data_IF_246177015807
#
_entry.id   IF_246177015807
#
_cell.length_a   1.000
_cell.length_b   1.000
_cell.length_c   1.000
_cell.angle_alpha   90.00
_cell.angle_beta   90.00
_cell.angle_gamma   90.00
#
_symmetry.space_group_name_H-M   'P 1'
#
loop_
_entity.id
_entity.type
_entity.pdbx_description
1 polymer ?
#
# COMPACT_ATOMS: atom_id res chain seq x y z
N UNK A 1 16.06 -5.76 -10.44
CA UNK A 1 15.11 -6.12 -8.65
C UNK A 1 15.11 -7.61 -9.02
N UNK A 2 15.20 -8.40 -7.69
CA UNK A 2 14.95 -9.41 -7.04
C UNK A 2 13.24 -9.62 -7.37
N UNK A 3 12.63 -10.33 -7.90
CA UNK A 3 11.27 -10.85 -7.80
C UNK A 3 11.28 -11.29 -6.25
N UNK A 4 9.92 -11.54 -5.54
CA UNK A 4 10.16 -12.47 -4.27
C UNK A 4 8.36 -12.95 -4.76
N UNK A 5 8.28 -13.77 -5.18
CA UNK A 5 6.44 -14.38 -4.99
C UNK A 5 6.30 -13.96 -3.96
N UNK A 6 4.69 -13.95 -3.74
CA UNK A 6 4.19 -13.75 -2.32
C UNK A 6 4.68 -12.40 -1.60
N UNK A 7 5.56 -11.92 -1.56
CA UNK A 7 6.81 -11.15 -0.71
C UNK A 7 6.43 -9.20 -1.48
N UNK A 8 7.39 -9.22 -2.48
CA UNK A 8 7.79 -8.06 -3.27
C UNK A 8 8.61 -8.58 -4.14
N UNK A 9 9.51 -6.73 -4.37
CA UNK A 9 10.34 -6.20 -5.22
C UNK A 9 11.58 -5.76 -4.88
N UNK A 10 12.41 -6.46 -4.72
CA UNK A 10 13.86 -5.23 -4.09
C UNK A 10 14.98 -5.44 -4.93
N UNK A 11 15.82 -4.66 -4.31
CA UNK A 11 17.20 -4.65 -4.94
C UNK A 11 17.55 -4.21 -3.85
N UNK A 12 19.28 -3.45 -3.52
CA UNK A 12 20.32 -3.08 -2.72
C UNK A 12 19.72 -2.13 -2.10
N UNK A 13 19.09 -0.86 -2.57
CA UNK A 13 18.61 0.60 -2.08
C UNK A 13 17.38 0.50 -2.06
N UNK A 14 16.55 -0.01 -2.24
CA UNK A 14 14.82 -0.28 -2.71
C UNK A 14 14.23 -1.62 -1.94
N UNK A 15 13.24 -1.44 -1.04
CA UNK A 15 12.24 -2.86 -0.99
C UNK A 15 11.25 -2.50 -1.16
N UNK A 16 10.36 -2.72 -2.02
CA UNK A 16 8.94 -2.69 -1.92
C UNK A 16 8.03 -4.57 -1.54
N UNK A 17 7.66 -4.33 -0.17
CA UNK A 17 7.45 -5.54 0.44
C UNK A 17 5.85 -5.34 0.49
N UNK A 18 4.72 -6.43 0.14
CA UNK A 18 3.48 -6.25 0.01
C UNK A 18 3.40 -6.35 1.62
N UNK A 19 2.37 -5.50 2.20
CA UNK A 19 1.69 -4.93 3.52
C UNK A 19 2.29 -3.66 4.01
N UNK A 20 3.28 -3.52 3.33
CA UNK A 20 3.93 -2.30 3.21
C UNK A 20 2.63 -0.98 3.60
N UNK A 21 2.59 -0.06 4.22
CA UNK A 21 1.92 0.89 3.94
C UNK A 21 2.12 2.31 3.52
N UNK A 22 1.39 2.58 2.66
CA UNK A 22 1.65 3.86 1.51
C UNK A 22 2.68 4.78 2.16
N UNK A 23 2.07 5.07 3.68
CA UNK A 23 2.91 6.30 4.14
C UNK A 23 4.49 5.67 4.21
N UNK A 24 5.02 4.48 4.08
CA UNK A 24 6.36 4.42 4.19
C UNK A 24 7.12 3.64 3.12
N UNK A 25 5.61 3.15 1.93
CA UNK A 25 6.20 3.48 0.74
C UNK A 25 6.80 5.13 0.08
N UNK A 26 5.43 6.02 0.06
CA UNK A 26 6.11 7.48 -0.33
C UNK A 26 7.37 7.79 0.85
N UNK A 27 7.27 7.19 2.14
CA UNK A 27 8.64 7.71 2.17
C UNK A 27 10.01 7.59 1.75
N UNK A 28 9.84 6.47 1.65
CA UNK A 28 11.06 5.32 0.80
C UNK A 28 11.56 5.88 -0.36
N UNK A 29 10.28 5.90 -1.41
CA UNK A 29 10.39 7.08 -2.59
C UNK A 29 11.12 8.28 -2.58
N UNK A 30 10.83 9.56 -1.64
CA UNK A 30 11.20 10.25 -1.68
C UNK A 30 12.83 10.64 -1.06
N UNK A 31 13.17 10.14 0.10
CA UNK A 31 14.67 9.39 0.56
C UNK A 31 15.29 9.01 -0.38
N UNK A 32 15.00 8.15 -1.68
CA UNK A 32 15.57 8.01 -2.53
C UNK A 32 14.65 8.47 -4.06
N UNK A 33 14.85 9.70 -3.99
CA UNK A 33 14.11 10.93 -5.23
C UNK A 33 14.99 10.60 -6.14
N UNK A 34 16.48 10.60 -5.95
CA UNK A 34 17.55 10.83 -6.78
C UNK A 34 17.36 9.38 -8.18
N UNK A 35 16.94 8.31 -7.50
CA UNK A 35 16.62 7.07 -8.57
C UNK A 35 15.44 7.03 -9.02
N UNK A 36 14.51 6.94 -7.61
CA UNK A 36 13.03 6.91 -8.47
C UNK A 36 12.39 8.69 -8.48
N UNK A 37 12.37 8.56 -9.78
CA UNK A 37 11.84 9.88 -10.38
C UNK A 37 10.73 9.00 -11.56
N UNK A 38 10.39 10.31 -11.55
CA UNK A 38 8.48 10.64 -12.72
C UNK A 38 7.48 9.44 -11.85
N UNK A 39 7.73 9.50 -11.08
CA UNK A 39 6.57 9.68 -9.72
C UNK A 39 5.21 10.12 -9.65
N UNK A 40 3.96 8.83 -10.17
CA UNK A 40 2.65 9.73 -10.16
C UNK A 40 2.15 9.10 -9.11
N UNK A 41 1.30 9.85 -8.49
CA UNK A 41 0.37 9.53 -7.46
C UNK A 41 -1.40 9.70 -7.79
N UNK A 42 -1.94 8.45 -8.01
CA UNK A 42 -3.40 8.24 -8.16
C UNK A 42 -4.17 7.98 -7.59
N UNK A 43 -5.63 8.85 -6.71
CA UNK A 43 -6.65 8.33 -6.06
C UNK A 43 -7.99 8.75 -6.58
N UNK A 44 -8.95 8.35 -6.39
CA UNK A 44 -10.34 8.54 -6.79
C UNK A 44 -10.76 10.18 -5.81
N UNK A 45 -10.93 10.89 -6.38
CA UNK A 45 -11.86 12.11 -5.06
C UNK A 45 -12.77 11.82 -5.14
N UNK A 46 -13.27 10.76 -5.82
CA UNK A 46 -15.55 10.83 -5.91
C UNK A 46 -15.86 9.22 -4.77
N UNK A 47 -14.73 8.83 -5.12
CA UNK A 47 -14.83 7.21 -4.45
C UNK A 47 -13.70 6.81 -3.83
N UNK A 48 -12.91 7.69 -2.70
CA UNK A 48 -11.37 7.63 -2.09
C UNK A 48 -11.36 6.24 -1.10
N UNK A 49 -12.63 5.34 -0.71
CA UNK A 49 -12.87 4.54 -0.45
C UNK A 49 -13.14 2.81 -1.25
N UNK A 50 -13.91 3.21 -2.06
CA UNK A 50 -13.65 2.03 -3.08
C UNK A 50 -12.99 1.90 -4.02
N UNK A 51 -11.64 2.96 -4.45
CA UNK A 51 -11.05 2.49 -5.64
C UNK A 51 -9.99 2.60 -4.60
N UNK A 52 -8.43 1.77 -5.28
CA UNK A 52 -7.57 1.76 -4.91
C UNK A 52 -6.85 3.26 -5.39
N UNK A 53 -5.59 3.43 -4.37
CA UNK A 53 -5.28 4.28 -4.41
C UNK A 53 -3.11 3.71 -5.36
N UNK A 54 -3.38 4.24 -6.33
CA UNK A 54 -1.79 4.04 -7.36
C UNK A 54 -0.66 4.84 -7.33
N UNK A 55 0.23 4.42 -6.87
CA UNK A 55 1.75 4.63 -7.08
C UNK A 55 2.18 4.31 -8.16
N UNK A 56 2.77 5.31 -9.56
CA UNK A 56 3.36 5.00 -10.50
C UNK A 56 4.76 5.38 -11.05
N UNK A 57 5.67 4.46 -10.81
CA UNK A 57 7.10 4.75 -10.96
C UNK A 57 7.20 4.46 -12.48
N UNK A 58 7.39 6.08 -13.43
CA UNK A 58 7.14 5.48 -14.65
C UNK A 58 8.71 5.60 -15.40
N UNK A 59 10.00 5.76 -15.01
CA UNK A 59 10.75 5.27 -15.31
C UNK A 59 11.63 3.91 -14.79
N UNK A 60 10.58 3.44 -14.06
CA UNK A 60 10.98 2.08 -14.04
C UNK A 60 9.93 1.44 -14.43
N UNK A 61 8.68 1.51 -14.87
CA UNK A 61 7.32 0.63 -14.91
C UNK A 61 7.01 -0.16 -14.11
N UNK A 62 6.50 0.70 -13.06
CA UNK A 62 6.50 -0.35 -11.47
C UNK A 62 5.25 0.63 -11.32
N UNK A 63 4.27 -0.36 -11.03
CA UNK A 63 3.03 0.26 -10.57
C UNK A 63 2.60 -0.53 -9.25
N UNK A 64 2.73 0.29 -8.31
CA UNK A 64 2.37 0.32 -6.38
C UNK A 64 0.50 -0.01 -6.18
N UNK A 65 0.15 -0.86 -5.91
CA UNK A 65 -1.26 -0.85 -5.98
C UNK A 65 -1.60 -0.56 -4.20
N UNK A 66 -2.31 0.12 -3.66
CA UNK A 66 -2.72 -0.15 -2.31
C UNK A 66 -4.23 -0.37 -2.14
N UNK A 67 -4.50 -0.66 -1.05
CA UNK A 67 -5.63 -1.15 -0.68
C UNK A 67 -6.33 0.48 -0.14
N UNK A 68 -7.43 0.65 -0.85
CA UNK A 68 -7.96 2.00 -0.45
C UNK A 68 -8.58 2.45 1.32
N UNK A 69 -8.58 1.74 1.79
CA UNK A 69 -8.88 1.29 3.24
C UNK A 69 -8.09 1.00 4.36
N UNK A 70 -7.26 -0.13 3.88
CA UNK A 70 -6.25 0.09 4.46
C UNK A 70 -4.68 0.38 4.53
N UNK A 71 -4.89 0.89 3.15
CA UNK A 71 -3.40 2.06 2.54
C UNK A 71 -2.81 1.07 2.55
N UNK A 72 -2.56 -0.49 2.46
CA UNK A 72 -1.16 -1.42 2.49
C UNK A 72 -1.17 -1.74 0.91
N UNK A 73 -0.01 -1.81 0.53
CA UNK A 73 0.52 -2.18 -0.61
C UNK A 73 -0.02 -4.00 -0.76
N UNK A 74 -0.87 -3.84 -1.87
CA UNK A 74 -1.70 -5.26 -2.42
C UNK A 74 -1.41 -5.87 -3.43
N UNK A 75 -0.47 -5.30 -4.25
CA UNK A 75 -0.23 -5.95 -5.64
C UNK A 75 0.84 -4.60 -6.28
N UNK A 76 2.01 -5.45 -6.59
CA UNK A 76 3.31 -4.90 -7.45
C UNK A 76 2.74 -5.14 -9.01
N UNK A 77 2.59 -4.63 -9.78
CA UNK A 77 2.82 -4.83 -11.57
C UNK A 77 3.83 -3.95 -12.03
N UNK A 78 4.44 -4.72 -12.47
CA UNK A 78 5.75 -4.61 -13.60
C UNK A 78 5.10 -4.29 -15.18
N UNK A 79 4.51 -3.46 -16.02
CA UNK A 79 3.92 -3.34 -17.35
C UNK A 79 4.84 -2.84 -18.29
N UNK A 80 6.29 -2.26 -17.93
CA UNK A 80 6.94 -1.97 -18.89
C UNK A 80 8.42 -2.65 -18.21
N UNK A 81 8.94 -3.99 -19.02
CA UNK A 81 9.76 -4.69 -19.01
C UNK A 81 11.21 -4.38 -19.30
N UNK A 82 11.06 -3.43 -20.34
CA UNK A 82 11.88 -2.23 -21.20
C UNK A 82 13.07 -1.81 -20.40
N UNK A 83 12.28 -1.43 -19.28
CA UNK A 83 13.18 -0.03 -18.31
C UNK A 83 13.69 -0.78 -17.19
N UNK A 84 13.39 -1.65 -16.94
CA UNK A 84 13.83 -2.80 -15.71
C UNK A 84 14.34 -4.20 -15.96
N UNK A 85 15.73 -4.51 -15.02
CA UNK A 85 16.52 -5.61 -15.06
C UNK A 85 15.50 -6.36 -13.88
N UNK A 86 15.06 -7.57 -13.88
CA UNK A 86 14.35 -8.37 -13.10
C UNK A 86 15.04 -9.92 -13.10
N UNK A 87 15.20 -10.49 -11.82
CA UNK A 87 16.02 -11.27 -11.19
C UNK A 87 15.18 -12.48 -10.55
N UNK A 88 15.31 -13.91 -10.68
CA UNK A 88 15.24 -14.40 -9.95
C UNK A 88 15.79 -15.55 -9.30
N UNK A 89 16.15 -16.11 -8.32
CA UNK A 89 17.35 -17.10 -7.47
C UNK A 89 18.55 -16.38 -8.27
N UNK A 90 18.75 -15.42 -7.90
CA UNK A 90 20.38 -14.41 -8.82
C UNK A 90 20.56 -14.50 -10.17
N UNK A 91 19.68 -14.95 -10.50
CA UNK A 91 19.87 -15.10 -12.33
C UNK A 91 18.60 -13.80 -12.46
N UNK A 92 19.09 -13.47 -14.03
CA UNK A 92 18.48 -12.44 -14.50
C UNK A 92 18.01 -13.40 -15.78
N UNK A 93 15.92 -12.60 -16.10
CA UNK A 93 15.35 -13.32 -16.95
C UNK A 93 14.85 -12.71 -17.24
N UNK A 94 14.88 -11.38 -16.95
CA UNK A 94 14.17 -10.06 -17.86
C UNK A 94 15.60 -8.95 -17.84
N UNK A 95 15.81 -8.14 -19.27
CA UNK A 95 16.44 -7.00 -19.03
C UNK A 95 16.38 -6.59 -20.60
N UNK A 96 16.33 -4.79 -20.69
CA UNK A 96 16.35 -4.00 -21.28
C UNK A 96 16.46 -4.56 -22.87
N UNK A 97 15.74 -4.89 -23.63
CA UNK A 97 16.00 -4.95 -25.19
C UNK A 97 15.99 -6.28 -25.36
N UNK A 98 16.03 -7.38 -24.14
CA UNK A 98 15.85 -8.81 -24.40
C UNK A 98 14.21 -9.13 -23.83
N UNK A 99 13.86 -9.80 -24.78
CA UNK A 99 12.36 -10.27 -25.12
C UNK A 99 12.22 -11.51 -23.88
N UNK A 100 11.21 -11.56 -23.11
CA UNK A 100 10.73 -12.68 -22.55
C UNK A 100 9.52 -13.35 -23.27
N UNK A 101 10.24 -14.60 -23.96
CA UNK A 101 9.33 -15.36 -23.90
C UNK A 101 8.53 -16.62 -22.81
N UNK A 102 7.24 -17.10 -23.19
CA UNK A 102 6.95 -18.13 -22.18
C UNK A 102 7.51 -19.21 -21.79
N UNK A 103 8.22 -19.87 -22.61
CA UNK A 103 9.00 -20.54 -22.37
C UNK A 103 10.05 -20.63 -21.48
N UNK A 104 10.90 -19.07 -21.83
CA UNK A 104 11.78 -18.58 -20.80
C UNK A 104 11.20 -18.72 -19.12
N UNK A 105 10.27 -17.93 -19.45
CA UNK A 105 9.15 -18.21 -17.67
C UNK A 105 8.98 -19.40 -16.87
N UNK A 106 8.51 -20.44 -18.09
CA UNK A 106 8.55 -21.83 -17.56
C UNK A 106 10.08 -22.21 -16.98
N UNK A 107 10.61 -21.98 -17.63
CA UNK A 107 12.18 -22.50 -17.42
C UNK A 107 12.73 -22.26 -15.84
N UNK A 108 12.20 -20.87 -15.93
CA UNK A 108 12.80 -20.08 -14.33
C UNK A 108 11.93 -20.44 -13.02
N UNK A 109 10.19 -20.27 -13.15
CA UNK A 109 9.19 -20.43 -12.42
C UNK A 109 8.87 -22.05 -12.17
N UNK A 110 9.35 -22.82 -13.41
CA UNK A 110 8.68 -24.31 -13.81
C UNK A 110 7.38 -24.01 -14.49
N UNK A 111 6.95 -25.21 -15.25
CA UNK A 111 5.44 -25.21 -16.04
C UNK A 111 4.10 -25.20 -14.80
N UNK A 112 3.32 -24.60 -14.83
CA UNK A 112 2.49 -24.49 -14.17
C UNK A 112 1.34 -24.86 -15.00
N UNK A 113 -0.49 -26.30 -14.50
CA UNK A 113 -1.19 -26.53 -14.99
C UNK A 113 -1.49 -25.53 -15.87
N UNK A 114 -2.38 -25.76 -17.34
CA UNK A 114 -2.45 -24.80 -18.06
C UNK A 114 -3.37 -23.26 -18.16
N UNK A 115 -2.15 -22.21 -18.28
CA UNK A 115 -2.50 -21.07 -18.01
C UNK A 115 -3.35 -20.84 -18.61
N UNK A 116 -3.96 -19.87 -18.03
CA UNK A 116 -6.02 -18.86 -18.24
C UNK A 116 -5.53 -18.21 -19.13
N UNK A 117 -6.27 -18.74 -19.86
CA UNK A 117 -6.23 -18.11 -21.70
C UNK A 117 -8.09 -17.47 -21.52
N UNK A 118 -7.65 -15.71 -21.88
CA UNK A 118 -8.88 -14.89 -22.14
C UNK A 118 -8.92 -14.75 -23.22
N UNK A 119 -10.07 -15.78 -23.73
CA UNK A 119 -10.28 -15.49 -25.55
C UNK A 119 -10.64 -14.12 -25.66
N UNK A 120 -11.62 -13.12 -24.76
CA UNK A 120 -12.19 -12.03 -25.25
C UNK A 120 -11.00 -10.81 -24.86
N UNK A 121 -10.10 -10.90 -24.43
CA UNK A 121 -8.45 -10.46 -24.36
C UNK A 121 -7.79 -11.07 -25.42
N UNK A 122 -7.58 -12.08 -25.74
CA UNK A 122 -6.25 -12.46 -26.45
C UNK A 122 -5.22 -12.48 -25.47
N UNK A 123 -5.28 -12.48 -24.11
CA UNK A 123 -4.16 -12.75 -23.49
C UNK A 123 -4.37 -14.27 -22.71
N UNK A 124 -3.10 -14.97 -22.43
CA UNK A 124 -2.76 -15.91 -22.12
C UNK A 124 -1.86 -15.83 -20.38
N UNK A 125 -2.24 -16.14 -19.67
CA UNK A 125 -2.08 -15.49 -18.18
C UNK A 125 -1.63 -17.11 -17.45
N UNK A 126 -0.07 -16.93 -17.16
CA UNK A 126 0.29 -18.01 -16.47
C UNK A 126 0.85 -17.51 -14.78
N UNK A 127 0.07 -18.39 -13.74
CA UNK A 127 0.02 -17.83 -12.71
C UNK A 127 0.87 -18.90 -11.65
N UNK A 128 1.32 -18.20 -10.64
CA UNK A 128 2.13 -19.46 -9.43
C UNK A 128 1.21 -18.47 -8.38
N UNK A 129 1.60 -19.07 -7.14
CA UNK A 129 0.98 -18.52 -6.24
C UNK A 129 1.82 -17.38 -5.54
N UNK A 130 1.36 -15.90 -5.95
CA UNK A 130 1.73 -14.39 -5.29
C UNK A 130 2.29 -14.02 -6.73
N UNK A 131 2.72 -14.82 -7.70
CA UNK A 131 3.00 -14.63 -9.27
C UNK A 131 2.31 -14.79 -10.15
N UNK A 132 2.07 -13.86 -11.50
CA UNK A 132 1.67 -14.14 -12.69
C UNK A 132 2.62 -13.07 -13.46
N UNK A 133 2.30 -13.72 -14.57
CA UNK A 133 2.43 -13.22 -16.06
C UNK A 133 1.53 -13.08 -17.51
N UNK A 134 1.67 -11.86 -17.94
CA UNK A 134 0.74 -11.72 -19.16
C UNK A 134 1.19 -11.29 -20.14
N UNK A 135 0.47 -12.60 -21.19
CA UNK A 135 1.38 -12.65 -22.52
C UNK A 135 0.04 -12.32 -23.80
N UNK A 136 0.21 -10.91 -24.23
CA UNK A 136 -0.94 -10.95 -25.38
C UNK A 136 -0.87 -12.12 -26.73
N UNK A 137 -1.58 -12.80 -27.39
CA UNK A 137 -1.48 -13.12 -27.88
C UNK A 137 -1.69 -12.71 -29.65
N UNK A 138 -1.42 -13.04 -30.54
CA UNK A 138 -1.52 -12.13 -31.61
C UNK A 138 -2.78 -13.38 -32.39
N UNK A 139 -3.66 -12.52 -32.92
CA UNK A 139 -4.88 -12.64 -33.62
C UNK A 139 -5.10 -13.90 -34.83
N UNK A 140 -3.33 -14.22 -34.74
CA UNK A 140 -3.10 -15.18 -36.39
C UNK A 140 -2.14 -16.09 -35.85
N UNK A 141 -2.08 -16.42 -34.55
CA UNK A 141 -0.93 -17.81 -33.49
C UNK A 141 -1.85 -18.54 -33.43
N UNK A 142 -2.19 -19.73 -34.78
CA UNK A 142 -2.07 -21.02 -34.93
C UNK A 142 -2.65 -22.09 -33.50
N UNK A 143 -3.47 -21.01 -32.49
CA UNK A 143 -3.48 -21.78 -31.14
C UNK A 143 -4.29 -22.89 -31.63
N UNK A 144 -3.82 -24.18 -31.49
CA UNK A 144 -4.23 -25.60 -31.50
C UNK A 144 -4.94 -25.30 -30.55
N UNK A 145 -6.32 -25.48 -30.16
CA UNK A 145 -7.14 -25.59 -29.14
C UNK A 145 -7.00 -27.20 -29.30
N UNK A 146 -6.52 -27.68 -28.53
CA UNK A 146 -6.54 -29.45 -27.98
C UNK A 146 -7.89 -29.65 -27.26
N UNK A 147 -8.51 -30.27 -26.92
CA UNK A 147 -9.69 -30.22 -25.90
C UNK A 147 -9.21 -30.77 -24.32
N UNK A 148 -8.94 -30.28 -23.33
CA UNK A 148 -8.18 -30.98 -22.78
C UNK A 148 -9.91 -31.31 -21.19
N UNK A 149 -9.03 -32.12 -20.57
CA UNK A 149 -10.68 -32.48 -19.48
C UNK A 149 -10.75 -31.52 -18.76
N UNK A 150 -12.09 -30.69 -18.86
CA UNK A 150 -12.35 -29.92 -18.35
C UNK A 150 -11.79 -28.00 -18.88
N UNK A 151 -12.12 -27.26 -18.50
CA UNK A 151 -12.54 -25.68 -18.90
C UNK A 151 -10.87 -25.17 -18.73
N UNK A 152 -10.24 -26.07 -19.37
CA UNK A 152 -8.89 -26.22 -19.39
C UNK A 152 -7.85 -26.42 -20.63
N UNK A 153 -7.69 -25.24 -20.97
CA UNK A 153 -7.19 -25.11 -23.24
C UNK A 153 -5.85 -25.00 -22.65
N UNK A 154 -4.86 -26.30 -23.20
CA UNK A 154 -3.76 -26.19 -23.68
C UNK A 154 -3.22 -25.36 -24.99
N UNK A 155 -2.63 -24.44 -24.52
CA UNK A 155 -2.10 -23.73 -25.62
C UNK A 155 -0.41 -23.96 -26.24
N UNK A 156 -0.50 -24.16 -27.52
CA UNK A 156 0.71 -24.38 -27.94
C UNK A 156 1.22 -23.48 -29.05
N UNK A 157 1.85 -22.81 -28.41
CA UNK A 157 2.70 -21.84 -29.68
C UNK A 157 3.96 -22.11 -30.24
N UNK A 158 3.94 -22.43 -31.28
CA UNK A 158 5.25 -22.50 -32.14
C UNK A 158 6.98 -21.40 -31.50
N UNK A 159 7.68 -21.96 -31.69
CA UNK A 159 8.90 -21.23 -31.25
C UNK A 159 9.22 -20.28 -32.04
N UNK A 160 8.66 -19.66 -32.99
CA UNK A 160 8.74 -18.98 -33.76
C UNK A 160 7.73 -17.53 -33.66
N UNK A 161 6.53 -17.99 -32.81
CA UNK A 161 5.14 -17.03 -32.72
C UNK A 161 5.01 -17.22 -31.12
N UNK A 162 5.49 -17.09 -30.45
CA UNK A 162 5.59 -17.72 -29.21
C UNK A 162 5.22 -16.10 -28.52
N UNK A 163 4.36 -15.57 -27.70
CA UNK A 163 3.61 -14.67 -27.08
C UNK A 163 4.74 -14.02 -26.35
N UNK A 164 4.64 -12.67 -26.52
CA UNK A 164 5.97 -12.06 -24.88
C UNK A 164 5.80 -11.28 -24.15
N UNK A 165 6.36 -11.19 -23.36
CA UNK A 165 5.72 -11.08 -21.68
C UNK A 165 5.44 -9.71 -21.76
N UNK A 166 4.32 -8.99 -20.97
CA UNK A 166 3.78 -7.67 -21.32
C UNK A 166 3.64 -6.58 -19.95
N UNK A 167 3.50 -7.93 -19.18
CA UNK A 167 3.03 -7.61 -17.38
C UNK A 167 3.33 -8.75 -16.51
N UNK A 168 4.10 -8.47 -15.51
CA UNK A 168 4.24 -9.40 -14.71
C UNK A 168 3.83 -8.61 -13.04
N UNK A 169 2.77 -9.62 -12.31
CA UNK A 169 1.85 -9.60 -10.85
C UNK A 169 2.43 -9.98 -10.07
N UNK A 170 2.65 -9.82 -8.73
CA UNK A 170 3.61 -9.48 -7.58
C UNK A 170 2.33 -9.92 -6.30
N UNK A 171 1.77 -10.41 -5.85
CA UNK A 171 0.53 -10.19 -4.86
C UNK A 171 0.13 -11.63 -4.07
N UNK A 172 -0.18 -11.18 -2.64
CA UNK A 172 -0.51 -12.31 -1.93
C UNK A 172 -2.07 -13.48 -2.10
N UNK A 173 -1.41 -14.80 -1.96
CA UNK A 173 -2.85 -15.80 -2.03
C UNK A 173 -2.60 -16.41 -3.83
N UNK A 174 -3.42 -16.70 -4.49
CA UNK A 174 -3.28 -17.37 -5.99
C UNK A 174 -3.69 -17.13 -7.25
N UNK A 175 -4.59 -15.98 -6.87
CA UNK A 175 -4.68 -15.50 -8.53
C UNK A 175 -4.58 -13.89 -8.34
N UNK A 176 -4.83 -13.01 -8.93
CA UNK A 176 -4.99 -11.35 -9.62
C UNK A 176 -6.10 -11.50 -9.08
N UNK A 177 -6.35 -10.47 -8.24
CA UNK A 177 -8.08 -10.28 -8.02
C UNK A 177 -8.77 -10.78 -6.89
N UNK A 178 -8.44 -12.40 -6.51
CA UNK A 178 -8.31 -13.23 -5.41
C UNK A 178 -7.78 -13.30 -4.38
N UNK A 179 -7.52 -11.44 -4.40
CA UNK A 179 -5.71 -11.32 -3.09
C UNK A 179 -6.11 -11.73 -2.40
N UNK A 180 -5.04 -12.43 -1.17
CA UNK A 180 -5.61 -13.15 0.38
C UNK A 180 -5.40 -11.48 1.45
N UNK A 181 -5.94 -11.20 2.19
CA UNK A 181 -5.47 -9.80 3.30
C UNK A 181 -3.84 -9.82 3.17
N UNK A 182 -3.32 -8.92 3.15
CA UNK A 182 -2.44 -8.48 3.08
C UNK A 182 -2.07 -8.14 4.85
N UNK A 183 -0.69 -8.51 5.50
CA UNK A 183 -0.69 -8.20 6.61
C UNK A 183 0.32 -7.56 6.68
N UNK A 184 0.72 -6.26 7.29
CA UNK A 184 1.97 -5.66 7.18
C UNK A 184 3.18 -6.47 7.81
N UNK A 185 4.10 -6.44 7.54
CA UNK A 185 5.22 -7.14 7.80
C UNK A 185 6.01 -6.79 9.18
N UNK A 186 6.76 -7.00 9.93
CA UNK A 186 6.92 -7.09 11.48
C UNK A 186 8.42 -5.72 10.72
N UNK A 187 8.74 -5.84 9.32
CA UNK A 187 10.30 -4.71 9.73
C UNK A 187 9.17 -3.31 9.42
N UNK A 188 8.00 -3.47 8.88
CA UNK A 188 7.39 -2.31 8.70
C UNK A 188 7.05 -1.43 9.86
N UNK A 189 6.70 -2.28 11.32
CA UNK A 189 6.33 -1.53 12.34
C UNK A 189 7.98 -0.26 12.73
N UNK A 190 8.79 -0.71 12.45
CA UNK A 190 10.12 0.18 12.83
C UNK A 190 9.91 1.25 14.05
N UNK A 191 9.54 -0.05 15.44
CA UNK A 191 9.24 0.50 16.64
C UNK A 191 7.78 1.19 16.88
N UNK A 192 7.01 1.59 15.87
CA UNK A 192 6.05 2.90 15.55
C UNK A 192 4.94 1.90 16.26
N UNK A 193 4.14 2.64 16.80
CA UNK A 193 2.69 1.90 17.20
C UNK A 193 2.24 2.35 16.07
N UNK A 194 0.96 1.50 15.57
CA UNK A 194 -0.09 1.18 14.63
C UNK A 194 -1.42 1.09 15.24
N UNK A 195 -2.12 1.48 14.75
CA UNK A 195 -3.70 1.07 15.23
C UNK A 195 -4.53 0.29 14.49
N UNK A 196 -4.89 -0.75 15.02
CA UNK A 196 -5.44 -2.33 14.70
C UNK A 196 -7.04 -1.90 14.47
N UNK A 197 -7.62 -1.62 15.81
CA UNK A 197 -8.89 -1.45 15.55
C UNK A 197 -9.21 0.06 16.61
N UNK A 198 -9.77 1.11 16.17
CA UNK A 198 -10.69 1.95 16.63
C UNK A 198 -12.45 1.63 16.76
N UNK A 199 -12.75 1.87 17.99
CA UNK A 199 -14.32 1.69 18.17
C UNK A 199 -14.55 2.98 18.81
N UNK A 200 -15.88 3.16 18.57
CA UNK A 200 -16.36 4.47 19.67
C UNK A 200 -17.63 4.51 20.19
N UNK A 201 -17.47 3.40 21.62
CA UNK A 201 -18.17 3.50 22.42
C UNK A 201 -19.35 4.64 23.01
N UNK A 202 -20.46 4.76 22.32
CA UNK A 202 -21.47 5.52 22.37
C UNK A 202 -22.26 5.43 23.47
N UNK A 203 -21.44 5.45 25.19
CA UNK A 203 -21.94 5.69 26.48
C UNK A 203 -20.76 6.74 27.13
N UNK A 204 -21.74 8.57 26.51
CA UNK A 204 -21.16 9.49 27.97
C UNK A 204 -20.23 9.89 27.18
N UNK A 205 -19.70 10.24 26.06
CA UNK A 205 -19.05 11.13 25.45
C UNK A 205 -17.26 10.38 25.45
N UNK A 206 -16.93 9.02 25.86
CA UNK A 206 -15.90 8.43 25.51
C UNK A 206 -15.16 7.77 23.94
N UNK A 207 -14.10 7.97 24.14
CA UNK A 207 -13.69 7.43 22.46
C UNK A 207 -13.04 6.24 23.45
N UNK A 208 -13.02 5.39 23.04
CA UNK A 208 -11.97 3.90 22.88
C UNK A 208 -11.01 3.82 21.68
N UNK A 209 -10.05 4.41 21.67
CA UNK A 209 -8.68 4.70 20.86
C UNK A 209 -8.04 3.42 21.18
N UNK A 210 -7.85 2.02 20.30
CA UNK A 210 -7.53 0.98 20.20
C UNK A 210 -5.82 0.80 20.55
N UNK A 211 -5.20 -0.24 20.81
CA UNK A 211 -4.14 -1.67 20.65
C UNK A 211 -3.06 -1.17 20.05
N UNK A 212 -1.93 -0.41 20.78
CA UNK A 212 -0.78 0.04 20.76
C UNK A 212 0.01 -0.94 20.67
N UNK A 213 1.27 -1.30 20.37
CA UNK A 213 1.95 -2.10 20.55
C UNK A 213 3.39 -2.26 20.55
N UNK A 214 4.40 -2.11 21.94
CA UNK A 214 6.24 -2.14 22.25
C UNK A 214 6.28 -2.87 22.94
N UNK A 215 7.26 -3.67 22.77
CA UNK A 215 8.02 -4.37 23.77
C UNK A 215 9.82 -4.30 23.44
N UNK A 216 10.79 -4.09 24.07
CA UNK A 216 12.08 -3.95 24.06
C UNK A 216 12.77 -5.36 24.29
N UNK A 217 14.09 -5.70 23.25
CA UNK A 217 14.96 -6.32 23.54
C UNK A 217 14.54 -8.48 23.65
N UNK A 218 14.97 -9.12 22.59
CA UNK A 218 15.27 -10.47 23.01
C UNK A 218 14.73 -10.70 21.17
N UNK A 219 13.50 -10.99 20.86
CA UNK A 219 13.10 -11.27 19.35
C UNK A 219 11.73 -10.36 19.30
N UNK A 220 11.50 -9.37 18.21
CA UNK A 220 10.36 -8.47 17.54
C UNK A 220 8.82 -9.13 17.88
N UNK A 221 8.00 -9.32 18.89
CA UNK A 221 6.83 -9.86 19.19
C UNK A 221 5.82 -8.28 19.22
N UNK A 222 4.69 -8.60 18.02
CA UNK A 222 3.94 -7.14 18.42
C UNK A 222 2.82 -7.63 19.59
N UNK A 223 2.52 -6.57 20.61
CA UNK A 223 2.05 -6.88 22.07
C UNK A 223 0.71 -5.97 21.95
N UNK A 224 -0.46 -6.18 22.27
CA UNK A 224 -2.13 -5.28 21.44
C UNK A 224 -1.81 -4.42 22.71
N UNK A 225 -2.01 -3.06 22.60
CA UNK A 225 -2.32 -2.53 24.18
C UNK A 225 -3.56 -1.31 23.74
N UNK A 226 -4.94 -1.85 24.96
CA UNK A 226 -5.69 -1.21 24.65
C UNK A 226 -5.53 0.28 25.23
N UNK A 227 -6.00 1.43 24.75
CA UNK A 227 -5.99 2.82 25.19
C UNK A 227 -7.54 3.04 25.08
N UNK A 228 -7.85 4.75 25.65
CA UNK A 228 -9.14 5.70 25.77
C UNK A 228 -8.66 6.27 26.08
N UNK A 229 -9.20 7.46 25.40
CA UNK A 229 -9.21 9.15 24.84
C UNK A 229 -10.45 9.46 24.93
N UNK A 230 -10.90 10.30 25.56
CA UNK A 230 -12.53 11.42 26.16
C UNK A 230 -12.19 12.16 25.29
N UNK A 231 -13.46 12.92 25.05
CA UNK A 231 -13.73 14.15 24.36
C UNK A 231 -13.21 15.16 25.88
N UNK A 232 -12.68 16.03 26.05
CA UNK A 232 -12.20 16.78 27.24
C UNK A 232 -11.04 16.56 27.93
N UNK A 233 -10.44 15.42 27.17
CA UNK A 233 -8.98 14.78 27.30
C UNK A 233 -8.18 15.65 27.34
N UNK A 234 -6.98 16.37 28.18
CA UNK A 234 -5.87 17.06 27.93
C UNK A 234 -4.70 16.34 27.04
N UNK A 235 -4.18 17.95 26.43
CA UNK A 235 -3.34 17.12 25.58
C UNK A 235 -2.20 16.50 26.42
N UNK A 236 -1.59 16.35 27.68
CA UNK A 236 -0.95 15.50 28.27
C UNK A 236 -1.57 14.47 28.27
N UNK A 237 -3.15 14.10 28.80
CA UNK A 237 -3.45 12.59 28.75
C UNK A 237 -3.60 11.96 27.48
N UNK A 238 -3.54 12.73 26.34
CA UNK A 238 -3.80 11.84 25.18
C UNK A 238 -2.47 11.68 24.75
N UNK A 239 -1.33 12.51 24.99
CA UNK A 239 0.09 12.23 24.97
C UNK A 239 0.38 10.61 25.66
N UNK A 240 0.10 10.88 26.63
CA UNK A 240 0.26 9.51 27.45
C UNK A 240 -0.17 8.44 27.02
N UNK A 241 -1.48 8.70 26.59
CA UNK A 241 -2.11 7.75 25.76
C UNK A 241 -1.57 6.85 24.29
N UNK A 242 -1.13 7.84 23.69
CA UNK A 242 -0.64 7.98 22.48
C UNK A 242 0.54 8.16 21.72
N UNK A 243 1.10 8.66 23.05
CA UNK A 243 2.65 8.70 22.60
C UNK A 243 2.86 10.34 22.12
N UNK A 244 4.12 10.52 21.46
CA UNK A 244 4.25 12.09 20.59
C UNK A 244 3.47 11.36 19.69
N UNK A 245 3.00 12.59 18.41
CA UNK A 245 2.36 12.87 17.32
C UNK A 245 3.36 12.86 16.69
N UNK A 246 3.13 12.38 14.94
CA UNK A 246 4.22 12.42 14.07
C UNK A 246 4.39 13.83 13.34
N UNK A 247 3.43 14.49 13.47
CA UNK A 247 3.37 16.08 13.38
C UNK A 247 2.19 16.82 13.48
N UNK A 248 3.01 18.47 14.66
CA UNK A 248 1.95 18.99 14.98
C UNK A 248 1.60 20.39 13.66
N UNK A 249 0.13 20.56 13.42
CA UNK A 249 0.01 21.83 12.42
C UNK A 249 -0.95 22.56 13.44
N UNK A 250 -0.44 23.89 12.94
CA UNK A 250 -0.90 25.38 13.68
C UNK A 250 -2.18 25.35 12.43
N UNK A 251 -3.24 25.92 13.14
CA UNK A 251 -4.31 26.46 11.90
C UNK A 251 -3.85 27.95 11.99
N UNK A 252 -3.39 28.47 10.47
CA UNK A 252 -2.90 29.44 10.47
C UNK A 252 -4.40 30.56 10.46
N UNK A 253 -4.04 31.76 11.08
CA UNK A 253 -4.75 32.44 11.63
C UNK A 253 -5.73 33.06 10.45
N UNK A 254 -7.08 33.27 10.61
CA UNK A 254 -7.96 33.69 8.99
C UNK A 254 -7.18 35.25 8.94
N UNK A 255 -6.88 35.05 7.60
CA UNK A 255 -6.73 36.56 7.08
C UNK A 255 -7.31 37.53 7.38
N UNK A 256 -8.37 37.72 7.99
CA UNK A 256 -9.42 38.64 8.25
C UNK A 256 -9.41 39.29 9.25
N UNK A 257 -8.35 38.97 10.23
CA UNK A 257 -7.94 39.84 11.54
C UNK A 257 -7.86 41.30 11.58
N UNK A 258 -7.18 41.86 10.26
CA UNK A 258 -7.20 43.34 10.17
C UNK A 258 -8.50 44.02 9.85
N UNK A 259 -9.94 43.22 10.54
CA UNK A 259 -11.27 44.25 10.19
C UNK A 259 -11.69 44.55 11.63
N UNK A 260 -10.87 43.79 12.30
CA UNK A 260 -11.19 43.85 14.07
C UNK A 260 -10.42 44.78 14.32
N UNK A 261 -11.48 46.15 14.51
CA UNK A 261 -10.78 47.14 14.93
C UNK A 261 -10.01 47.12 16.89
N UNK A 262 -9.56 48.12 16.40
CA UNK A 262 -8.69 47.84 17.89
C UNK A 262 -9.07 47.93 19.25
N UNK A 263 -8.63 46.96 19.83
CA UNK A 263 -8.74 47.51 21.45
C UNK A 263 -8.06 46.23 22.51
N UNK A 264 -6.87 46.35 23.02
CA UNK A 264 -6.27 45.47 23.73
C UNK A 264 -5.67 44.45 23.18
N UNK A 265 -4.39 44.90 23.76
CA UNK A 265 -3.11 43.85 23.62
C UNK A 265 -3.98 42.91 25.16
N UNK A 266 -4.58 41.78 24.76
CA UNK A 266 -4.97 40.64 25.09
C UNK A 266 -3.76 39.31 24.72
N UNK A 267 -2.88 38.62 25.44
CA UNK A 267 -2.27 37.54 25.09
C UNK A 267 -3.12 36.75 23.44
N UNK A 268 -2.46 36.96 22.27
CA UNK A 268 -2.96 36.29 21.19
C UNK A 268 -3.29 34.89 21.59
N UNK A 269 -4.40 35.26 21.29
CA UNK A 269 -5.15 33.73 21.28
C UNK A 269 -4.13 32.23 20.14
N UNK A 270 -3.02 31.89 21.27
CA UNK A 270 -2.61 31.02 20.47
C UNK A 270 -3.61 30.26 19.51
N UNK A 271 -2.89 30.10 18.06
CA UNK A 271 -3.70 29.02 17.22
C UNK A 271 -4.19 27.58 17.31
N UNK A 272 -5.74 27.35 17.28
CA UNK A 272 -5.97 26.12 17.09
C UNK A 272 -5.04 24.92 16.54
N UNK A 273 -4.48 23.82 16.97
CA UNK A 273 -3.55 22.90 16.33
C UNK A 273 -4.12 21.22 16.69
N UNK A 274 -3.48 20.87 15.81
CA UNK A 274 -3.77 19.23 15.39
C UNK A 274 -2.51 18.71 15.57
N UNK A 275 -2.74 17.36 16.32
CA UNK A 275 -1.80 16.34 15.94
C UNK A 275 -1.93 15.40 14.97
N UNK A 276 -1.23 15.14 14.53
CA UNK A 276 -1.27 13.51 12.84
C UNK A 276 -0.14 13.39 13.78
N UNK A 277 -1.30 12.04 14.20
CA UNK A 277 -0.67 10.56 14.22
C UNK A 277 -0.57 9.73 13.07
N UNK A 278 0.63 10.10 11.99
CA UNK A 278 0.94 9.29 10.82
C UNK A 278 0.48 7.54 10.50
N UNK A 279 1.85 6.99 11.21
CA UNK A 279 1.94 5.80 11.66
C UNK A 279 0.01 4.76 12.45
N UNK A 280 -0.48 5.66 13.06
CA UNK A 280 -1.93 5.14 13.93
C UNK A 280 -3.08 5.31 12.56
N UNK A 281 -3.01 6.30 11.76
CA UNK A 281 -3.75 6.89 10.50
C UNK A 281 -5.04 7.96 11.55
N UNK A 282 -4.53 8.32 12.34
CA UNK A 282 -5.56 9.50 13.06
C UNK A 282 -4.73 10.99 12.84
N UNK A 283 -5.92 11.48 13.48
CA UNK A 283 -5.75 13.18 14.09
C UNK A 283 -6.59 13.42 14.53
N UNK A 284 -6.10 14.21 15.80
CA UNK A 284 -6.29 14.98 17.04
C UNK A 284 -6.58 15.93 16.96
N UNK A 285 -7.51 16.93 17.02
CA UNK A 285 -8.12 18.13 17.15
C UNK A 285 -7.85 19.26 18.46
N UNK A 286 -7.72 20.36 18.80
CA UNK A 286 -6.65 20.57 20.21
C UNK A 286 -7.48 22.39 19.77
N UNK A 287 -8.39 22.52 21.33
CA UNK A 287 -8.87 24.06 21.31
C UNK A 287 -7.43 24.21 21.97
N UNK A 288 -7.30 25.96 21.63
CA UNK A 288 -6.38 26.36 22.30
C UNK A 288 -5.97 27.55 23.18
N UNK A 289 -7.36 27.41 23.74
CA UNK A 289 -7.71 28.13 24.87
C UNK A 289 -7.93 26.98 26.14
N UNK A 290 -8.01 25.88 25.71
CA UNK A 290 -7.92 24.88 26.86
C UNK A 290 -7.25 23.76 26.52
N UNK A 291 -6.34 23.80 25.65
CA UNK A 291 -5.81 22.28 25.53
C UNK A 291 -6.46 21.47 25.43
N UNK A 292 -7.76 20.41 25.23
CA UNK A 292 -8.79 19.84 25.40
C UNK A 292 -8.84 19.16 23.87
N UNK A 293 -8.87 17.61 23.69
CA UNK A 293 -9.50 17.41 22.57
C UNK A 293 -10.99 17.28 22.88
N UNK A 294 -10.85 17.81 21.08
CA UNK A 294 -12.73 18.42 20.65
C UNK A 294 -13.07 17.85 19.56
N UNK A 295 -12.10 17.83 18.56
CA UNK A 295 -12.57 16.15 17.69
C UNK A 295 -11.06 15.54 17.49
N UNK A 296 -11.84 14.23 16.67
CA UNK A 296 -10.98 13.26 16.03
C UNK A 296 -11.23 12.40 14.65
N UNK A 297 -10.23 12.52 14.12
CA UNK A 297 -10.39 12.09 12.69
C UNK A 297 -9.58 10.82 12.64
N UNK A 298 -9.67 10.21 11.20
CA UNK A 298 -9.40 8.90 10.94
C UNK A 298 -8.90 8.69 9.46
N UNK A 299 -8.14 8.66 9.30
CA UNK A 299 -7.99 8.57 7.69
C UNK A 299 -7.94 7.12 7.16
N UNK A 300 -8.30 6.25 8.16
CA UNK A 300 -8.92 4.63 7.27
C UNK A 300 -10.09 4.36 8.52
N UNK A 301 -10.76 3.76 7.71
CA UNK A 301 -12.09 3.06 8.18
C UNK A 301 -11.64 1.71 8.31
N UNK A 302 -10.56 1.93 9.75
CA UNK A 302 -10.41 0.43 10.37
C UNK A 302 -11.35 -0.07 11.03
N UNK A 303 -11.84 -1.44 11.24
CA UNK A 303 -12.93 -2.67 11.04
C UNK A 303 -13.93 -1.94 11.88
N UNK A 304 -15.19 -1.77 11.43
CA UNK A 304 -16.30 -1.32 12.49
C UNK A 304 -16.78 -2.69 13.23
N UNK A 305 -15.80 -2.71 14.38
CA UNK A 305 -17.12 -3.54 15.37
C UNK A 305 -17.94 -3.45 16.18
N UNK A 306 -19.10 -3.52 15.63
CA UNK A 306 -20.14 -3.24 16.22
C UNK A 306 -20.35 -4.46 17.42
N UNK A 307 -19.69 -3.89 19.04
CA UNK A 307 -21.13 -4.57 19.94
C UNK A 307 -21.48 -3.43 20.88
#
# INVERSE_FOLDING_TARGET
MYVLPQEGLKNENIEFILGTPLNQVLTLIQQNARILTNVELMYSRKDPLGRDICAYLGNDGIRLVFHPVTQLLRLIEVDNLSQIVLKYKEKIFSEPGAEVSMDKVDEFFGSTHPGAYDDKQKICVKSWRGLSFCFPTAESANVEVTPGFGPLRSLKFDSATQPRLTKMSIFKGTAVGKNEEVTMPLAAYCGQNRTILVSCARKNGKITDGNVTSRINGELELVKVMRTISFGDSVARVLSALGAPSKVFYKSEDKMSIHRGGCKETLSPQPHFFFNYFSMGLVSFFFSISFILSRLGLYSKLGYGYD
#
